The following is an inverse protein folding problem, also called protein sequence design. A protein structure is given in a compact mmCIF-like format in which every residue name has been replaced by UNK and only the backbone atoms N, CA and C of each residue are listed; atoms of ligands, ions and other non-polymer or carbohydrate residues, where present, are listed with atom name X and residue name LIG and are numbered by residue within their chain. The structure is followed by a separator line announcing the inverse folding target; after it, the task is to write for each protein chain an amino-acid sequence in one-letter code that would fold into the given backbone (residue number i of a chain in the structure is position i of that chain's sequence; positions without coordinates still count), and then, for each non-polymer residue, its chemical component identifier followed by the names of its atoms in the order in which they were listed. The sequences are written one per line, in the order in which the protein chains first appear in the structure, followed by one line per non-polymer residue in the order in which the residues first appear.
data_IF_341401616121
#
_entry.id   IF_341401616121
#
_cell.length_a   1.000
_cell.length_b   1.000
_cell.length_c   1.000
_cell.angle_alpha   90.00
_cell.angle_beta   90.00
_cell.angle_gamma   90.00
#
_symmetry.space_group_name_H-M   'P 1'
#
loop_
_entity.id
_entity.type
_entity.pdbx_description
1 polymer ?
#
# COMPACT_ATOMS: atom_id res chain seq x y z
N UNK A 1 11.99 42.80 17.70
CA UNK A 1 11.37 41.62 17.69
C UNK A 1 9.81 41.45 16.73
N UNK A 2 10.48 40.95 15.46
CA UNK A 2 9.63 40.69 14.29
C UNK A 2 9.73 39.11 14.53
N UNK A 3 8.49 38.81 14.38
CA UNK A 3 7.72 36.85 14.55
C UNK A 3 8.39 36.58 13.05
N UNK A 4 9.44 35.71 12.66
CA UNK A 4 9.60 35.17 11.88
C UNK A 4 8.04 34.10 11.24
N UNK A 5 7.86 34.21 9.66
CA UNK A 5 6.87 33.87 9.35
C UNK A 5 7.09 32.49 9.63
N UNK A 6 5.75 31.72 10.14
CA UNK A 6 5.13 30.68 10.72
C UNK A 6 5.70 29.70 8.94
N UNK A 7 5.98 29.06 8.37
CA UNK A 7 5.86 28.04 7.65
C UNK A 7 4.75 27.46 7.76
N UNK A 8 3.65 27.42 6.52
CA UNK A 8 2.68 26.21 6.83
C UNK A 8 3.11 25.29 6.86
N UNK A 9 3.53 23.87 8.26
CA UNK A 9 3.41 22.35 8.19
C UNK A 9 2.82 21.93 7.21
N UNK A 10 3.83 21.74 6.26
CA UNK A 10 3.58 20.55 5.04
C UNK A 10 1.91 20.33 4.65
N UNK A 11 1.83 21.18 4.42
CA UNK A 11 0.61 20.55 3.00
C UNK A 11 1.39 19.85 1.76
N UNK A 12 2.08 18.26 2.82
CA UNK A 12 2.16 17.48 2.12
C UNK A 12 0.52 17.11 1.15
N UNK A 13 0.42 17.34 -0.02
CA UNK A 13 -0.36 16.58 -0.77
C UNK A 13 -0.08 14.70 -0.90
N UNK A 14 -1.05 14.45 0.27
CA UNK A 14 -0.71 12.75 0.32
C UNK A 14 -1.91 12.50 -1.60
N UNK A 15 -0.64 12.14 -2.02
CA UNK A 15 -0.83 11.63 -3.77
C UNK A 15 -1.99 10.55 -3.74
N UNK A 16 -3.01 10.69 -3.63
CA UNK A 16 -3.95 9.62 -3.88
C UNK A 16 -3.51 8.50 -4.27
N UNK A 17 -3.46 7.37 -3.49
CA UNK A 17 -2.65 5.96 -3.70
C UNK A 17 -3.29 5.52 -5.69
N UNK A 18 -2.91 5.25 -6.23
CA UNK A 18 -3.88 4.97 -7.61
C UNK A 18 -4.62 3.67 -7.14
N UNK A 19 -5.31 3.69 -8.09
CA UNK A 19 -6.67 2.65 -7.92
C UNK A 19 -5.98 0.96 -8.02
N UNK A 20 -5.27 0.85 -8.88
CA UNK A 20 -4.34 -0.12 -8.58
C UNK A 20 -4.08 -0.76 -7.30
N UNK A 21 -3.02 -0.13 -6.88
CA UNK A 21 -2.34 -0.14 -5.64
C UNK A 21 -3.20 -0.38 -4.66
N UNK A 22 -4.40 0.05 -4.67
CA UNK A 22 -5.78 -0.49 -3.74
C UNK A 22 -6.20 -1.81 -4.12
N UNK A 23 -6.21 -1.87 -5.45
CA UNK A 23 -6.85 -3.80 -5.51
C UNK A 23 -5.26 -4.30 -5.22
N UNK A 24 -4.27 -3.79 -5.71
CA UNK A 24 -2.97 -4.66 -5.07
C UNK A 24 -2.95 -5.32 -3.23
N UNK A 25 -2.86 -4.22 -2.74
CA UNK A 25 -2.93 -4.20 -1.54
C UNK A 25 -4.15 -5.42 -1.21
N UNK A 26 -5.20 -5.28 -1.52
CA UNK A 26 -6.48 -6.17 -1.22
C UNK A 26 -5.70 -7.33 -1.51
N UNK A 27 -5.43 -7.88 -2.97
CA UNK A 27 -4.91 -9.32 -3.34
C UNK A 27 -3.91 -9.85 -2.51
N UNK A 28 -3.07 -8.76 -1.86
CA UNK A 28 -1.55 -9.14 -0.98
C UNK A 28 -2.30 -9.55 0.43
N UNK A 29 -2.71 -8.76 0.69
CA UNK A 29 -2.72 -8.95 2.27
C UNK A 29 -4.26 -8.64 3.17
N UNK A 30 -5.18 -8.50 2.00
CA UNK A 30 -6.66 -7.82 2.02
C UNK A 30 -6.37 -6.34 2.50
N UNK A 31 -5.43 -5.89 1.91
CA UNK A 31 -5.57 -4.21 2.97
C UNK A 31 -5.05 -4.39 4.34
N UNK A 32 -4.23 -5.13 4.75
CA UNK A 32 -4.03 -4.80 6.06
C UNK A 32 -2.59 -5.33 6.33
N UNK A 33 -1.90 -4.00 7.06
CA UNK A 33 -0.46 -4.34 7.24
C UNK A 33 -0.31 -4.95 8.62
N UNK A 34 -0.84 -4.92 9.86
CA UNK A 34 -0.97 -6.07 10.71
C UNK A 34 -2.46 -7.34 10.71
N UNK A 35 -1.87 -8.13 11.85
CA UNK A 35 -2.54 -9.20 11.61
C UNK A 35 -3.58 -8.72 13.17
N UNK A 36 -4.43 -9.57 13.36
CA UNK A 36 -5.32 -9.34 14.39
C UNK A 36 -4.19 -9.48 16.25
N UNK A 37 -3.67 -9.66 16.05
CA UNK A 37 -2.59 -9.40 16.98
C UNK A 37 -1.49 -8.65 17.15
N UNK A 38 -1.29 -7.41 16.29
CA UNK A 38 -0.41 -6.66 15.69
C UNK A 38 0.60 -6.71 15.20
N UNK A 39 0.97 -8.22 14.63
CA UNK A 39 2.31 -8.38 14.18
C UNK A 39 2.12 -7.77 12.74
N UNK A 40 3.38 -7.50 11.90
CA UNK A 40 3.25 -7.55 10.99
C UNK A 40 2.68 -8.68 10.03
N UNK A 41 1.84 -8.69 8.95
CA UNK A 41 1.06 -9.51 8.07
C UNK A 41 2.51 -10.38 7.33
N UNK A 42 2.89 -11.44 7.30
CA UNK A 42 3.67 -12.15 6.41
C UNK A 42 3.29 -13.06 5.12
N UNK A 43 4.46 -13.08 4.30
CA UNK A 43 3.73 -14.18 3.54
C UNK A 43 3.67 -15.20 3.45
N UNK A 44 2.75 -16.24 2.75
CA UNK A 44 2.53 -17.60 3.60
C UNK A 44 3.59 -18.77 3.13
N UNK A 45 3.99 -18.21 1.46
CA UNK A 45 4.81 -18.76 0.74
C UNK A 45 6.28 -18.53 1.09
N UNK A 46 6.28 -16.99 1.56
CA UNK A 46 7.82 -16.29 1.41
C UNK A 46 7.67 -15.73 3.08
N UNK A 47 8.02 -15.98 4.09
CA UNK A 47 8.16 -14.84 5.11
C UNK A 47 8.53 -13.90 5.05
N UNK A 48 9.61 -13.27 3.99
CA UNK A 48 10.01 -12.23 3.83
C UNK A 48 9.26 -11.22 2.99
N UNK A 49 8.54 -11.25 2.74
CA UNK A 49 7.20 -10.80 2.06
C UNK A 49 6.74 -9.99 3.34
N UNK A 50 6.49 -8.81 3.29
CA UNK A 50 5.78 -8.00 4.65
C UNK A 50 5.03 -7.34 4.17
N UNK A 51 3.98 -6.90 5.15
CA UNK A 51 2.65 -6.01 5.36
C UNK A 51 2.22 -5.70 3.81
N UNK A 52 0.80 -4.94 4.02
CA UNK A 52 -0.12 -4.44 3.21
C UNK A 52 0.10 -4.65 1.53
N UNK A 53 1.48 -4.03 1.39
CA UNK A 53 1.79 -5.01 -0.30
C UNK A 53 2.80 -5.67 -0.22
N UNK A 54 2.91 -6.99 0.71
CA UNK A 54 3.85 -8.30 0.89
C UNK A 54 5.22 -7.84 -0.05
N UNK A 55 5.88 -6.67 0.20
CA UNK A 55 6.95 -6.45 -0.10
C UNK A 55 8.26 -7.31 0.33
N UNK A 56 9.04 -7.84 -0.76
CA UNK A 56 9.95 -8.64 -0.48
C UNK A 56 11.13 -7.46 0.38
N UNK A 57 11.63 -8.00 1.92
CA UNK A 57 12.55 -7.40 2.75
C UNK A 57 13.84 -8.19 1.78
N UNK A 58 14.00 -9.00 2.03
CA UNK A 58 15.77 -9.48 0.83
C UNK A 58 15.70 -8.57 -0.10
N UNK A 59 14.80 -7.84 -1.24
CA UNK A 59 14.88 -7.47 -2.55
C UNK A 59 14.79 -5.96 -1.97
N UNK A 60 14.09 -5.51 -1.25
CA UNK A 60 14.02 -4.26 -1.33
C UNK A 60 14.25 -3.68 0.24
N UNK A 61 14.73 -4.44 1.20
CA UNK A 61 14.72 -3.55 2.52
C UNK A 61 15.67 -2.95 2.47
N UNK A 62 17.11 -3.05 1.53
CA UNK A 62 17.99 -2.08 1.42
C UNK A 62 17.86 -0.46 0.78
N UNK A 63 16.90 -0.84 -0.12
CA UNK A 63 16.75 -0.24 -1.19
C UNK A 63 15.51 1.11 -0.20
N UNK A 64 14.61 0.41 0.39
CA UNK A 64 14.00 0.98 1.59
C UNK A 64 14.51 1.95 2.22
N UNK A 65 15.49 1.12 2.98
CA UNK A 65 16.30 2.02 4.22
C UNK A 65 17.15 3.37 3.72
N UNK A 66 17.71 3.26 2.12
CA UNK A 66 18.29 4.56 1.58
C UNK A 66 17.35 5.88 1.92
N UNK A 67 15.85 5.08 1.29
CA UNK A 67 15.18 5.87 0.80
C UNK A 67 14.21 6.63 2.65
N UNK A 68 14.49 6.24 3.67
CA UNK A 68 13.81 6.43 4.74
C UNK A 68 12.94 5.74 5.61
N UNK A 69 12.53 4.42 4.51
CA UNK A 69 11.30 3.40 4.70
C UNK A 69 11.60 2.41 5.44
N UNK A 70 10.52 2.21 6.66
CA UNK A 70 10.77 0.66 7.22
C UNK A 70 9.29 -0.17 6.44
N UNK A 71 10.14 -1.38 5.65
CA UNK A 71 8.71 -1.76 5.75
C UNK A 71 8.27 -2.75 6.46
N UNK A 72 8.18 -2.95 7.68
CA UNK A 72 7.46 -3.36 9.41
C UNK A 72 6.53 -2.22 9.75
N UNK A 73 6.89 -1.40 9.16
CA UNK A 73 5.64 -0.06 9.18
C UNK A 73 4.60 -0.12 7.94
N UNK A 74 2.98 0.57 8.47
CA UNK A 74 2.23 0.46 7.39
C UNK A 74 2.88 1.61 6.35
N UNK A 75 3.26 3.21 7.17
CA UNK A 75 3.77 4.19 6.67
C UNK A 75 4.60 4.00 5.47
N UNK A 76 5.73 3.44 6.08
CA UNK A 76 7.39 2.59 5.19
C UNK A 76 6.85 1.57 4.30
N UNK A 77 5.60 1.18 4.61
CA UNK A 77 5.01 -0.58 3.15
C UNK A 77 4.63 0.26 2.16
N UNK A 78 3.70 1.16 2.61
CA UNK A 78 2.98 2.05 1.49
C UNK A 78 3.92 3.26 0.67
N UNK A 79 4.58 3.96 1.22
CA UNK A 79 5.73 4.69 0.78
C UNK A 79 6.32 4.02 -0.33
N UNK A 80 7.11 2.70 0.43
CA UNK A 80 8.11 1.59 -0.62
C UNK A 80 6.85 1.18 -1.89
N UNK A 81 5.48 0.72 -1.61
CA UNK A 81 4.84 0.42 -2.74
C UNK A 81 4.74 1.52 -3.97
N UNK A 82 4.83 2.92 -3.19
CA UNK A 82 4.37 3.68 -4.25
C UNK A 82 5.71 4.09 -5.55
N UNK A 83 6.81 4.19 -4.63
CA UNK A 83 8.04 3.84 -4.90
C UNK A 83 8.40 2.72 -6.55
N UNK A 84 7.96 1.81 -6.06
CA UNK A 84 8.21 0.56 -6.97
C UNK A 84 6.88 0.53 -8.26
N UNK A 85 6.31 1.11 -8.24
CA UNK A 85 4.49 1.07 -8.91
C UNK A 85 5.39 2.41 -9.83
N UNK A 86 6.04 3.29 -9.21
CA UNK A 86 6.43 4.65 -10.17
C UNK A 86 7.37 4.46 -11.01
N UNK A 87 8.42 3.32 -10.39
CA UNK A 87 9.59 3.13 -11.27
C UNK A 87 9.42 1.54 -11.82
N UNK A 88 8.67 0.94 -11.76
CA UNK A 88 8.26 -0.34 -12.39
C UNK A 88 6.70 -0.82 -12.59
N UNK A 89 5.86 0.02 -12.61
CA UNK A 89 4.27 0.16 -12.53
C UNK A 89 4.11 -1.15 -11.59
N UNK A 90 3.04 -2.42 -12.31
CA UNK A 90 2.62 -3.45 -11.59
C UNK A 90 3.32 -4.72 -11.46
N UNK A 91 4.94 -5.04 -11.92
CA UNK A 91 5.30 -5.88 -12.25
C UNK A 91 6.24 -6.42 -10.63
N UNK A 92 6.25 -5.70 -10.22
CA UNK A 92 6.42 -6.68 -8.80
C UNK A 92 5.36 -7.35 -8.00
N UNK A 93 4.11 -7.36 -8.42
CA UNK A 93 3.01 -8.10 -7.57
C UNK A 93 2.65 -8.69 -9.35
N UNK A 94 3.18 -9.52 -9.98
CA UNK A 94 2.81 -10.59 -11.18
C UNK A 94 2.13 -11.61 -10.64
N UNK A 95 2.39 -12.06 -9.49
CA UNK A 95 2.09 -13.26 -8.85
C UNK A 95 0.56 -13.18 -8.61
N UNK A 96 0.59 -11.74 -7.91
CA UNK A 96 -1.22 -11.86 -7.68
C UNK A 96 -1.93 -11.38 -8.34
N UNK A 97 -1.60 -11.14 -9.84
CA UNK A 97 -1.96 -10.53 -11.04
C UNK A 97 -3.65 -11.41 -11.42
N UNK A 98 -3.58 -12.20 -11.38
CA UNK A 98 -4.80 -13.12 -11.65
C UNK A 98 -6.04 -12.19 -10.30
N UNK A 99 -5.84 -11.62 -9.42
CA UNK A 99 -6.78 -11.05 -8.84
C UNK A 99 -7.26 -9.75 -8.73
N UNK A 100 -5.81 -8.88 -8.63
CA UNK A 100 -5.76 -7.45 -9.10
C UNK A 100 -6.34 -6.77 -10.35
N UNK A 101 -5.92 -7.57 -11.44
CA UNK A 101 -6.55 -7.46 -12.82
C UNK A 101 -7.97 -7.73 -13.19
N UNK A 102 -8.91 -7.65 -12.19
CA UNK A 102 -10.48 -7.82 -12.37
C UNK A 102 -10.75 -6.50 -12.12
N UNK A 103 -11.73 -6.46 -13.26
CA UNK A 103 -12.82 -5.31 -13.03
C UNK A 103 -13.57 -5.23 -11.65
N UNK A 104 -14.11 -6.39 -10.90
CA UNK A 104 -14.57 -6.60 -9.71
C UNK A 104 -13.68 -7.38 -8.90
N UNK A 105 -13.47 -7.23 -7.76
CA UNK A 105 -12.33 -7.70 -6.74
C UNK A 105 -13.75 -8.26 -5.87
N UNK A 106 -13.73 -9.47 -5.21
CA UNK A 106 -14.55 -10.08 -4.41
C UNK A 106 -14.72 -9.10 -3.14
N UNK A 107 -15.28 -8.74 -2.17
CA UNK A 107 -14.85 -8.33 -1.28
C UNK A 107 -14.02 -6.75 -0.76
N UNK A 108 -14.14 -6.30 -1.80
CA UNK A 108 -13.72 -4.95 -2.14
C UNK A 108 -14.61 -4.01 -2.38
N UNK A 109 -15.77 -3.63 -1.04
CA UNK A 109 -17.14 -3.40 -2.19
C UNK A 109 -17.12 -1.62 -2.18
N UNK A 110 -17.46 -2.35 -3.46
CA UNK A 110 -17.72 -0.37 -3.99
C UNK A 110 -18.13 0.44 -3.42
N UNK A 111 -18.65 1.56 -3.12
CA UNK A 111 -19.33 2.62 -2.24
C UNK A 111 -20.33 2.96 -2.98
N UNK A 112 -20.49 2.73 -4.21
CA UNK A 112 -21.05 2.86 -5.58
C UNK A 112 -22.81 2.19 -5.99
N UNK A 113 -23.08 1.60 -4.90
CA UNK A 113 -24.84 0.63 -5.31
C UNK A 113 -25.51 0.55 -4.21
N UNK A 114 -25.29 1.83 -3.00
CA UNK A 114 -26.25 2.40 -2.31
C UNK A 114 -27.44 3.08 -2.71
N UNK A 115 -27.42 3.65 -4.18
CA UNK A 115 -27.82 4.68 -4.79
C UNK A 115 -29.51 4.31 -5.44
N UNK A 116 -29.90 3.42 -5.70
CA UNK A 116 -30.47 2.72 -6.30
C UNK A 116 -31.98 2.17 -5.61
N UNK A 117 -32.12 2.04 -4.51
CA UNK A 117 -33.34 1.28 -3.49
C UNK A 117 -33.94 2.34 -2.86
N UNK A 118 -34.37 2.95 -3.65
CA UNK A 118 -35.31 4.41 -3.11
C UNK A 118 -36.61 4.29 -4.34
N UNK A 119 -37.18 3.37 -4.83
CA UNK A 119 -38.31 3.75 -5.24
C UNK A 119 -39.28 3.06 -5.02
#
# INVERSE_FOLDING_TARGET
MSALPTLPIAEAKRKELPSVLKKIAFCESSGKHFDENGNVVRGKHNPKDVGKYQINTMYWGEDAKKLGHDLLTEEGNEAMALVLYEKQGTRPWTWSRACWDRDVIPGMETASSQQLASR
#
